data_IF_850810066162
#
_entry.id   IF_850810066162
#
_cell.length_a   1.000
_cell.length_b   1.000
_cell.length_c   1.000
_cell.angle_alpha   90.00
_cell.angle_beta   90.00
_cell.angle_gamma   90.00
#
_symmetry.space_group_name_H-M   'P 1'
#
loop_
_entity.id
_entity.type
_entity.pdbx_description
1 polymer ?
#
# COMPACT_ATOMS: atom_id res chain seq x y z
N UNK A 1 37.52 -14.66 16.93
CA UNK A 1 35.84 -13.53 17.09
C UNK A 1 35.98 -13.18 15.93
N UNK A 2 35.07 -13.71 15.36
CA UNK A 2 34.44 -13.29 13.70
C UNK A 2 33.07 -12.01 14.06
N UNK A 3 33.48 -11.34 13.24
CA UNK A 3 32.85 -9.96 13.34
C UNK A 3 31.06 -10.36 13.47
N UNK A 4 30.56 -10.91 13.88
CA UNK A 4 28.83 -11.10 14.08
C UNK A 4 28.26 -9.76 13.84
N UNK A 5 29.07 -8.44 13.98
CA UNK A 5 28.40 -7.14 14.35
C UNK A 5 28.21 -6.43 13.10
N UNK A 6 29.27 -6.74 11.87
CA UNK A 6 29.33 -6.26 10.79
C UNK A 6 28.49 -6.65 9.58
N UNK A 7 28.66 -8.10 10.22
CA UNK A 7 27.49 -8.62 8.99
C UNK A 7 26.21 -9.00 9.33
N UNK A 8 25.51 -8.31 10.84
CA UNK A 8 24.23 -7.67 10.81
C UNK A 8 23.97 -6.51 10.54
N UNK A 9 24.98 -5.80 10.69
CA UNK A 9 24.84 -4.63 9.99
C UNK A 9 24.48 -4.23 8.85
N UNK A 10 24.88 -4.92 8.05
CA UNK A 10 25.27 -5.42 6.47
C UNK A 10 23.78 -5.97 5.99
N UNK A 11 23.38 -6.76 6.83
CA UNK A 11 22.22 -7.72 6.67
C UNK A 11 20.40 -6.37 6.82
N UNK A 12 20.72 -5.53 7.81
CA UNK A 12 20.15 -4.39 8.30
C UNK A 12 19.70 -3.59 7.16
N UNK A 13 20.95 -3.06 6.77
CA UNK A 13 21.07 -2.32 5.54
C UNK A 13 20.67 -2.37 4.34
N UNK A 14 20.74 -3.85 3.78
CA UNK A 14 20.22 -4.38 2.63
C UNK A 14 18.74 -4.85 2.77
N UNK A 15 18.26 -5.02 3.65
CA UNK A 15 17.07 -5.19 3.74
C UNK A 15 16.47 -3.84 4.38
N UNK A 16 16.69 -2.77 4.68
CA UNK A 16 16.48 -1.59 4.58
C UNK A 16 16.12 -1.17 3.26
N UNK A 17 17.03 -1.16 2.69
CA UNK A 17 17.46 -0.33 1.04
C UNK A 17 15.94 -1.70 0.30
N UNK A 18 15.90 -2.68 0.07
CA UNK A 18 14.69 -3.35 -0.46
C UNK A 18 13.59 -2.70 -0.14
N UNK A 19 12.87 -2.89 1.34
CA UNK A 19 11.57 -2.36 1.45
C UNK A 19 11.92 -0.66 1.23
N UNK A 20 12.31 0.34 1.23
CA UNK A 20 12.85 1.59 0.63
C UNK A 20 12.18 1.47 -0.50
N UNK A 21 13.26 0.66 -1.59
CA UNK A 21 13.23 0.93 -3.14
C UNK A 21 12.10 0.55 -3.59
N UNK A 22 11.05 -0.62 -2.56
CA UNK A 22 9.98 -1.22 -3.10
C UNK A 22 8.49 0.02 -2.40
N UNK A 23 9.24 0.43 -1.18
CA UNK A 23 7.65 1.68 -1.09
C UNK A 23 8.41 3.03 -2.36
N UNK A 24 9.40 3.30 -2.70
CA UNK A 24 9.23 3.94 -3.76
C UNK A 24 8.52 3.87 -5.13
N UNK A 25 9.21 3.03 -5.96
CA UNK A 25 8.54 2.39 -6.98
C UNK A 25 6.97 2.76 -6.80
N UNK A 26 6.48 1.58 -5.76
CA UNK A 26 4.73 1.64 -5.53
C UNK A 26 4.46 2.82 -5.53
N UNK A 27 4.76 3.90 -4.78
CA UNK A 27 4.24 4.94 -4.24
C UNK A 27 4.58 6.18 -5.59
N UNK A 28 5.52 5.87 -6.08
CA UNK A 28 5.97 6.68 -7.52
C UNK A 28 4.64 6.52 -8.52
N UNK A 29 4.22 4.94 -8.94
CA UNK A 29 3.50 4.62 -10.14
C UNK A 29 2.39 5.04 -9.52
N UNK A 30 1.84 4.68 -8.40
CA UNK A 30 0.37 4.79 -7.55
C UNK A 30 -0.03 6.28 -7.78
N UNK A 31 0.98 7.35 -7.39
CA UNK A 31 0.66 8.58 -7.49
C UNK A 31 0.22 8.97 -9.03
N UNK A 32 1.30 8.18 -9.74
CA UNK A 32 0.94 8.98 -11.15
C UNK A 32 -0.24 8.59 -11.56
N UNK A 33 -0.81 6.99 -11.31
CA UNK A 33 -2.28 6.48 -11.85
C UNK A 33 -3.53 6.97 -10.90
N UNK A 34 -3.22 7.07 -10.03
CA UNK A 34 -4.55 8.45 -9.19
C UNK A 34 -4.47 9.58 -9.99
N UNK A 35 -3.69 10.18 -10.31
CA UNK A 35 -3.67 11.70 -11.46
C UNK A 35 -4.38 11.51 -12.88
N UNK A 36 -3.95 10.07 -13.28
CA UNK A 36 -4.76 9.39 -14.53
C UNK A 36 -5.46 9.31 -14.45
N UNK A 37 -6.76 8.09 -12.96
CA UNK A 37 -7.68 8.69 -12.78
C UNK A 37 -8.49 9.66 -12.89
N UNK A 38 -7.92 10.43 -12.14
CA UNK A 38 -8.67 12.18 -12.30
C UNK A 38 -8.46 12.60 -13.47
N UNK A 39 -7.94 12.41 -14.16
CA UNK A 39 -7.64 12.97 -15.67
C UNK A 39 -8.95 12.26 -16.16
N UNK A 40 -8.79 10.58 -16.44
CA UNK A 40 -9.63 10.36 -17.01
C UNK A 40 -11.15 10.60 -16.79
N UNK A 41 -11.50 10.48 -15.55
CA UNK A 41 -12.83 10.86 -15.26
C UNK A 41 -13.18 11.99 -15.79
N UNK A 42 -12.52 12.93 -15.45
CA UNK A 42 -12.45 14.77 -16.00
C UNK A 42 -12.70 14.69 -17.03
N UNK A 43 -11.81 14.60 -18.04
CA UNK A 43 -11.73 14.61 -19.83
C UNK A 43 -13.13 13.40 -20.05
N UNK A 44 -13.64 12.72 -19.51
CA UNK A 44 -15.10 11.83 -20.06
C UNK A 44 -16.57 12.49 -18.86
N UNK A 45 -15.82 13.17 -18.27
CA UNK A 45 -17.67 13.33 -17.37
C UNK A 45 -17.91 15.26 -17.54
N UNK A 46 -16.47 15.75 -17.74
CA UNK A 46 -16.51 17.32 -17.03
C UNK A 46 -17.21 17.76 -15.63
N UNK A 47 -16.80 16.68 -14.98
CA UNK A 47 -17.44 16.86 -13.50
C UNK A 47 -16.69 16.59 -12.79
N UNK A 48 -16.09 17.97 -11.85
CA UNK A 48 -15.85 18.02 -10.51
C UNK A 48 -15.87 17.35 -9.46
N UNK A 49 -17.42 16.87 -9.66
CA UNK A 49 -17.90 16.17 -8.23
C UNK A 49 -17.42 14.44 -8.79
N UNK A 50 -17.69 13.77 -10.08
CA UNK A 50 -17.02 12.47 -10.51
C UNK A 50 -15.63 12.34 -10.36
N UNK A 51 -14.97 13.21 -10.41
CA UNK A 51 -13.26 13.37 -10.00
C UNK A 51 -13.05 13.06 -9.05
N UNK A 52 -13.88 13.94 -8.03
CA UNK A 52 -13.60 13.74 -6.14
C UNK A 52 -14.30 12.64 -5.68
N UNK A 53 -14.98 11.68 -6.34
CA UNK A 53 -15.54 10.53 -6.11
C UNK A 53 -15.22 9.69 -5.95
N UNK A 54 -13.78 9.44 -6.56
CA UNK A 54 -12.67 8.20 -6.83
C UNK A 54 -11.52 8.72 -5.90
N UNK A 55 -11.31 10.01 -5.09
CA UNK A 55 -10.50 10.21 -4.32
C UNK A 55 -11.17 9.36 -2.93
N UNK A 56 -12.69 9.81 -2.76
CA UNK A 56 -12.90 9.46 -1.83
C UNK A 56 -13.13 7.88 -1.44
N UNK A 57 -13.16 7.79 -3.17
CA UNK A 57 -13.67 6.02 -3.00
C UNK A 57 -12.03 5.27 -2.17
N UNK A 58 -11.02 6.12 -2.60
CA UNK A 58 -9.98 5.24 -2.55
C UNK A 58 -9.47 5.78 -0.59
N UNK A 59 -10.55 6.30 -0.32
CA UNK A 59 -10.44 7.08 1.35
C UNK A 59 -11.08 6.06 2.55
N UNK A 60 -12.02 6.57 1.73
CA UNK A 60 -12.96 5.16 2.35
C UNK A 60 -12.74 3.85 3.10
N UNK A 61 -12.01 2.99 1.88
CA UNK A 61 -11.05 1.75 2.30
C UNK A 61 -10.77 1.85 3.53
N UNK A 62 -9.84 3.00 3.63
CA UNK A 62 -8.71 3.21 4.67
C UNK A 62 -9.76 3.59 5.83
N UNK A 63 -11.15 4.17 5.88
CA UNK A 63 -11.24 4.61 7.35
C UNK A 63 -12.60 3.38 7.33
N UNK A 64 -13.24 2.80 6.32
CA UNK A 64 -14.07 1.31 7.02
C UNK A 64 -13.11 0.52 7.08
N UNK A 65 -12.55 -0.38 6.70
CA UNK A 65 -12.00 -1.65 6.40
C UNK A 65 -10.30 -1.75 7.32
N UNK A 66 -10.15 -0.20 7.46
CA UNK A 66 -8.77 -0.17 8.59
C UNK A 66 -8.38 -1.61 9.46
N UNK A 67 -9.74 -1.30 10.14
CA UNK A 67 -9.28 -2.40 11.64
C UNK A 67 -9.76 -3.88 11.00
N UNK A 68 -10.45 -4.20 10.17
CA UNK A 68 -10.69 -5.26 9.10
C UNK A 68 -9.38 -5.74 8.56
N UNK A 69 -8.21 -5.08 8.31
CA UNK A 69 -7.44 -4.97 7.24
C UNK A 69 -6.11 -5.57 7.54
N UNK A 70 -6.22 -5.06 9.09
CA UNK A 70 -5.14 -5.26 10.26
C UNK A 70 -4.99 -6.43 11.11
N UNK A 71 -6.31 -7.55 10.77
CA UNK A 71 -6.51 -8.82 11.49
C UNK A 71 -6.42 -9.72 10.22
N UNK A 72 -6.57 -9.26 9.04
CA UNK A 72 -6.15 -9.60 7.46
C UNK A 72 -4.50 -10.44 7.47
N UNK A 73 -4.20 -9.15 7.49
CA UNK A 73 -2.94 -9.01 7.19
C UNK A 73 -1.56 -10.01 8.86
N UNK A 74 -2.33 -9.92 9.69
CA UNK A 74 -2.40 -10.96 10.92
C UNK A 74 -2.56 -12.34 10.56
N UNK A 75 -3.32 -12.69 9.84
CA UNK A 75 -3.43 -14.09 9.76
C UNK A 75 -2.77 -14.68 8.59
N UNK A 76 -2.76 -14.02 7.28
CA UNK A 76 -2.11 -14.17 6.11
C UNK A 76 -0.43 -14.19 6.01
N UNK A 77 0.12 -13.39 7.31
CA UNK A 77 1.84 -13.22 7.15
C UNK A 77 1.66 -11.87 6.57
N UNK A 78 2.98 -11.14 7.40
CA UNK A 78 3.36 -10.11 6.83
C UNK A 78 3.75 -10.18 5.35
N UNK A 79 4.78 -11.32 5.10
CA UNK A 79 5.48 -11.28 3.57
C UNK A 79 4.20 -10.89 2.66
N UNK A 80 2.84 -12.49 2.67
CA UNK A 80 1.77 -12.54 2.30
C UNK A 80 1.07 -11.11 1.58
N UNK A 81 0.91 -10.38 2.66
CA UNK A 81 0.32 -9.39 3.27
C UNK A 81 1.13 -7.95 2.37
N UNK A 82 2.28 -8.36 2.18
CA UNK A 82 3.10 -7.22 1.33
C UNK A 82 3.30 -7.58 -0.52
N UNK A 83 3.55 -8.60 -0.57
CA UNK A 83 4.31 -9.27 -1.79
C UNK A 83 2.31 -9.29 -2.69
N UNK A 84 1.53 -10.10 -2.41
CA UNK A 84 0.03 -10.12 -3.02
C UNK A 84 -0.18 -9.05 -3.69
N UNK A 85 -0.51 -7.83 -2.75
CA UNK A 85 -1.37 -6.82 -3.20
C UNK A 85 -0.67 -6.27 -4.45
N UNK A 86 0.81 -5.92 -4.36
CA UNK A 86 1.71 -5.36 -5.31
C UNK A 86 1.62 -5.96 -7.12
N UNK A 87 1.47 -7.57 -6.68
CA UNK A 87 1.34 -8.51 -7.76
C UNK A 87 -0.30 -8.28 -8.61
N UNK A 88 -1.11 -7.97 -7.02
CA UNK A 88 -2.99 -8.04 -7.83
C UNK A 88 -2.87 -6.65 -8.30
N UNK A 89 -2.71 -5.47 -7.48
CA UNK A 89 -2.83 -4.20 -8.28
C UNK A 89 -2.34 -4.13 -9.64
N UNK A 90 -0.78 -4.64 -9.93
CA UNK A 90 -0.36 -4.87 -11.38
C UNK A 90 -0.87 -5.39 -11.81
N UNK A 91 -1.97 -6.54 -11.66
CA UNK A 91 -2.80 -7.58 -12.97
C UNK A 91 -4.26 -6.67 -13.45
N UNK A 92 -4.45 -5.94 -12.03
CA UNK A 92 -5.81 -5.25 -12.22
C UNK A 92 -5.62 -4.09 -13.17
N UNK A 93 -4.33 -3.06 -13.37
CA UNK A 93 -4.03 -2.31 -14.19
C UNK A 93 -4.00 -2.74 -15.63
N UNK A 94 -3.28 -3.69 -15.90
CA UNK A 94 -2.89 -4.35 -17.14
C UNK A 94 -4.43 -4.59 -17.36
N UNK A 95 -5.52 -4.99 -16.80
CA UNK A 95 -6.68 -5.39 -17.34
C UNK A 95 -7.15 -3.91 -17.60
N UNK A 96 -7.21 -3.21 -16.97
CA UNK A 96 -8.19 -2.31 -16.66
C UNK A 96 -7.66 -1.37 -18.43
N UNK A 97 -6.31 -1.45 -18.46
CA UNK A 97 -5.81 -0.59 -20.38
C UNK A 97 -6.90 -1.21 -21.59
N UNK A 98 -7.48 -2.47 -20.83
CA UNK A 98 -7.76 -3.01 -22.24
C UNK A 98 -9.68 -2.92 -22.17
N UNK A 99 -10.07 -2.48 -20.75
CA UNK A 99 -11.72 -2.14 -20.85
C UNK A 99 -11.97 -0.58 -20.49
N UNK A 100 -11.94 0.14 -21.66
CA UNK A 100 -12.40 1.81 -21.29
C UNK A 100 -14.04 1.90 -20.98
N UNK A 101 -14.31 1.82 -19.82
CA UNK A 101 -15.10 1.61 -19.09
C UNK A 101 -15.73 2.90 -17.77
N UNK A 102 -16.15 3.76 -17.90
CA UNK A 102 -15.89 5.11 -16.61
C UNK A 102 -16.02 4.05 -15.15
N UNK A 103 -17.27 3.36 -15.14
CA UNK A 103 -17.65 2.52 -13.90
C UNK A 103 -16.39 1.67 -13.63
N UNK A 104 -15.87 0.76 -14.24
CA UNK A 104 -14.60 0.16 -13.62
C UNK A 104 -13.32 1.06 -13.29
N UNK A 105 -13.57 2.53 -13.55
CA UNK A 105 -12.24 3.25 -12.87
C UNK A 105 -12.75 3.06 -11.34
N UNK A 106 -14.15 3.66 -11.20
CA UNK A 106 -14.39 3.81 -9.19
C UNK A 106 -14.12 2.36 -9.16
N UNK A 107 -14.16 1.20 -9.45
CA UNK A 107 -13.84 -0.22 -8.92
C UNK A 107 -12.37 -0.32 -8.82
N UNK A 108 -11.85 0.09 -9.87
CA UNK A 108 -10.61 -0.66 -9.71
C UNK A 108 -9.56 0.50 -8.78
N UNK A 109 -10.41 2.29 -9.05
CA UNK A 109 -9.90 2.72 -7.55
C UNK A 109 -9.94 2.35 -6.23
N UNK A 110 -10.88 1.84 -6.06
CA UNK A 110 -11.14 0.67 -4.69
C UNK A 110 -10.34 -0.14 -4.16
N UNK A 111 -10.17 -0.98 -5.19
CA UNK A 111 -9.75 -2.20 -5.31
C UNK A 111 -8.14 -1.85 -5.31
N UNK A 112 -7.27 -1.01 -5.64
CA UNK A 112 -6.22 -0.13 -5.77
C UNK A 112 -6.28 0.42 -3.99
N UNK A 113 -6.88 1.11 -4.46
CA UNK A 113 -6.89 1.47 -2.65
C UNK A 113 -7.09 0.64 -1.14
N UNK A 114 -8.11 -0.77 -1.68
CA UNK A 114 -7.75 -1.46 -0.93
C UNK A 114 -6.45 -2.27 -0.98
N UNK A 115 -5.90 -3.07 -2.00
CA UNK A 115 -4.69 -3.73 -2.06
C UNK A 115 -3.42 -2.41 -1.30
N UNK A 116 -3.48 -1.22 -1.79
CA UNK A 116 -2.65 -0.20 -0.40
C UNK A 116 -2.45 0.10 0.70
N UNK A 117 -3.72 -0.15 1.49
CA UNK A 117 -4.26 -0.04 2.42
C UNK A 117 -3.82 -1.41 3.58
N UNK A 118 -3.48 -2.73 2.46
CA UNK A 118 -3.20 -3.96 3.22
C UNK A 118 -1.41 -3.66 3.25
N UNK A 119 -1.25 -3.42 1.93
CA UNK A 119 0.28 -3.00 1.99
C UNK A 119 0.82 -2.17 3.10
N UNK A 120 0.33 -1.14 3.43
CA UNK A 120 0.91 -0.06 4.79
C UNK A 120 1.22 -0.85 5.87
N UNK A 121 -0.11 -1.39 5.71
CA UNK A 121 -0.23 -1.97 7.67
C UNK A 121 1.06 -2.71 7.69
N UNK A 122 1.13 -4.26 6.23
CA UNK A 122 2.05 -4.99 6.50
C UNK A 122 3.69 -4.41 6.34
N UNK A 123 3.94 -3.43 6.08
CA UNK A 123 4.70 -2.65 6.37
C UNK A 123 5.07 -1.91 7.36
N UNK A 124 4.31 -1.22 7.97
CA UNK A 124 4.55 -0.79 9.06
C UNK A 124 4.67 -2.08 10.52
N UNK A 125 4.15 -3.05 9.86
CA UNK A 125 4.10 -4.27 11.08
C UNK A 125 5.53 -4.68 10.75
N UNK A 126 5.87 -4.80 9.67
CA UNK A 126 7.15 -5.65 9.38
C UNK A 126 8.74 -4.63 9.65
N UNK A 127 8.86 -3.35 10.33
CA UNK A 127 10.03 -2.66 10.26
C UNK A 127 10.67 -3.13 11.70
N UNK A 128 9.61 -3.65 12.63
CA UNK A 128 10.29 -3.95 13.80
C UNK A 128 11.29 -5.03 13.24
N UNK A 129 11.46 -6.18 12.38
CA UNK A 129 11.53 -6.92 11.90
C UNK A 129 13.23 -6.73 11.44
N UNK A 130 13.24 -5.44 11.25
CA UNK A 130 14.59 -5.15 10.17
C UNK A 130 15.04 -4.46 11.19
N UNK A 131 14.86 -3.17 11.82
CA UNK A 131 15.70 -2.65 12.87
C UNK A 131 15.11 -1.91 14.13
N UNK A 132 15.97 -1.88 15.06
CA UNK A 132 15.50 -1.43 16.73
C UNK A 132 15.08 -0.10 16.58
N UNK A 133 15.77 0.93 16.08
CA UNK A 133 15.80 2.40 15.39
C UNK A 133 14.42 2.76 14.60
N UNK A 134 13.22 2.54 15.46
CA UNK A 134 11.95 2.92 14.71
C UNK A 134 11.68 4.43 14.00
N UNK A 135 12.10 4.75 14.82
CA UNK A 135 12.43 6.57 14.68
C UNK A 135 13.01 6.96 13.87
N UNK A 136 14.30 6.71 13.71
CA UNK A 136 15.27 7.45 12.49
C UNK A 136 14.18 6.68 11.29
N UNK A 137 14.13 4.63 11.48
CA UNK A 137 13.35 4.00 10.25
C UNK A 137 12.15 4.80 10.10
N UNK A 138 11.58 5.02 10.93
CA UNK A 138 10.11 5.74 10.02
C UNK A 138 10.12 7.26 9.71
N UNK A 139 11.21 7.97 9.96
CA UNK A 139 11.77 9.49 9.54
C UNK A 139 11.94 9.36 7.84
N UNK A 140 13.14 8.26 7.70
CA UNK A 140 13.34 7.82 6.79
C UNK A 140 12.48 7.23 5.22
N UNK A 141 11.48 6.54 5.77
CA UNK A 141 10.44 6.31 5.01
C UNK A 141 9.37 7.28 5.01
N UNK A 142 9.02 8.03 5.58
CA UNK A 142 8.28 9.21 5.51
C UNK A 142 9.05 10.15 4.14
N UNK A 143 10.38 10.27 4.64
CA UNK A 143 11.11 11.03 3.57
C UNK A 143 11.05 10.48 2.07
N UNK A 144 11.34 9.04 2.18
CA UNK A 144 11.35 8.22 0.48
C UNK A 144 9.67 8.49 -0.21
N UNK A 145 8.91 8.43 1.42
CA UNK A 145 7.52 8.31 0.82
C UNK A 145 7.25 10.10 -0.06
N UNK A 146 7.47 10.81 0.39
CA UNK A 146 7.34 12.18 -0.07
C UNK A 146 8.12 12.69 -1.53
N UNK A 147 9.23 11.84 -1.30
CA UNK A 147 9.77 12.10 -2.62
C UNK A 147 9.66 11.38 -3.81
N UNK A 148 9.24 10.04 -3.44
CA UNK A 148 8.31 9.55 -4.24
C UNK A 148 6.87 10.04 -5.04
N UNK A 149 5.98 10.71 -4.30
CA UNK A 149 5.21 11.43 -4.26
C UNK A 149 5.05 12.85 -5.91
N UNK A 150 6.74 13.27 -4.84
CA UNK A 150 7.03 14.27 -6.02
C UNK A 150 7.33 13.53 -7.00
N UNK A 151 8.23 12.73 -7.61
CA UNK A 151 8.49 11.63 -8.95
C UNK A 151 7.20 11.05 -9.65
N UNK A 152 6.24 10.76 -8.87
CA UNK A 152 5.28 10.35 -9.70
C UNK A 152 4.54 11.71 -10.04
N UNK A 153 4.06 12.95 -9.28
CA UNK A 153 3.90 13.39 -10.20
C UNK A 153 4.46 13.89 -11.32
N UNK A 154 5.43 13.95 -11.37
CA UNK A 154 6.67 14.71 -12.68
C UNK A 154 6.12 13.74 -13.93
N UNK A 155 6.49 12.37 -13.17
CA UNK A 155 6.28 11.28 -14.19
C UNK A 155 5.34 11.19 -14.70
N UNK A 156 3.80 11.21 -13.72
CA UNK A 156 2.81 11.91 -14.64
C UNK A 156 2.63 12.81 -15.55
N UNK A 157 3.16 14.27 -15.53
CA UNK A 157 3.01 15.20 -16.48
C UNK A 157 3.99 14.97 -17.05
N UNK A 158 4.86 14.38 -17.75
CA UNK A 158 5.82 13.94 -18.78
C UNK A 158 4.96 13.10 -19.69
N UNK A 159 4.43 11.79 -18.86
CA UNK A 159 3.75 10.85 -19.86
C UNK A 159 2.65 10.99 -20.42
N UNK A 160 1.97 12.01 -19.57
CA UNK A 160 0.52 12.36 -20.12
C UNK A 160 0.67 12.74 -21.65
N UNK A 161 1.72 13.58 -21.74
CA UNK A 161 1.55 14.17 -22.97
C UNK A 161 1.75 13.33 -24.55
N UNK A 162 1.93 11.60 -23.78
CA UNK A 162 2.22 10.86 -25.09
C UNK A 162 0.75 10.08 -25.21
N UNK A 163 0.75 9.55 -23.84
CA UNK A 163 -0.80 8.77 -23.23
C UNK A 163 -1.05 8.27 -22.42
N UNK A 164 -2.51 8.80 -21.96
CA UNK A 164 -2.97 8.30 -20.84
C UNK A 164 -2.70 6.88 -20.24
N UNK A 165 -3.02 6.02 -20.94
CA UNK A 165 -2.59 4.87 -21.12
C UNK A 165 -1.60 4.18 -20.98
N UNK A 166 -0.58 4.67 -21.07
CA UNK A 166 1.00 4.57 -20.68
C UNK A 166 1.19 4.94 -19.09
N UNK A 167 0.43 5.80 -18.77
CA UNK A 167 0.89 6.03 -16.91
C UNK A 167 0.30 4.66 -16.54
N UNK A 168 -1.09 3.97 -16.99
CA UNK A 168 -1.41 2.91 -16.01
C UNK A 168 -0.38 1.49 -16.50
N UNK A 169 0.00 1.71 -17.74
CA UNK A 169 0.69 0.41 -18.13
C UNK A 169 2.53 0.35 -17.60
N UNK A 170 2.95 2.11 -17.26
CA UNK A 170 4.32 2.10 -16.40
C UNK A 170 4.01 1.87 -15.16
N UNK A 171 2.59 2.10 -14.37
CA UNK A 171 2.66 2.02 -12.93
C UNK A 171 2.59 0.11 -12.59
N UNK A 172 1.91 -0.51 -13.52
CA UNK A 172 1.75 -2.10 -14.00
C UNK A 172 3.23 -2.76 -13.37
N UNK A 173 3.95 -1.74 -14.35
CA UNK A 173 5.42 -2.01 -14.01
C UNK A 173 6.34 -1.96 -12.77
N UNK A 174 5.85 -0.92 -12.33
CA UNK A 174 6.45 -0.26 -10.94
C UNK A 174 5.92 -1.48 -9.44
N UNK A 175 4.79 -1.71 -9.91
CA UNK A 175 3.94 -2.94 -8.92
C UNK A 175 4.61 -4.05 -9.03
N UNK A 176 4.90 -4.51 -10.33
CA UNK A 176 5.58 -5.70 -10.88
C UNK A 176 7.31 -5.78 -10.05
N UNK A 177 7.82 -4.41 -10.45
CA UNK A 177 9.35 -3.99 -9.97
C UNK A 177 9.10 -4.22 -7.75
N UNK A 178 8.20 -3.93 -7.42
CA UNK A 178 8.00 -3.32 -6.09
C UNK A 178 7.39 -4.89 -5.74
N UNK A 179 7.18 -5.66 -6.26
CA UNK A 179 6.68 -7.32 -5.46
C UNK A 179 7.85 -8.07 -5.84
N UNK A 180 8.79 -7.70 -6.94
CA UNK A 180 9.78 -8.58 -7.05
C UNK A 180 10.70 -8.30 -5.79
N UNK A 181 11.24 -6.81 -5.35
CA UNK A 181 12.18 -6.15 -4.31
C UNK A 181 11.46 -6.66 -2.75
N UNK A 182 10.39 -6.72 -2.86
CA UNK A 182 9.43 -7.53 -1.79
C UNK A 182 9.93 -8.70 -2.00
N UNK A 183 9.54 -9.56 -2.74
CA UNK A 183 9.97 -11.17 -3.08
C UNK A 183 11.20 -11.33 -2.08
N UNK A 184 12.26 -10.39 -2.38
CA UNK A 184 13.88 -10.93 -2.18
C UNK A 184 13.82 -10.10 -1.07
N UNK A 185 13.84 -9.76 -0.61
CA UNK A 185 13.47 -8.91 1.32
C UNK A 185 12.91 -10.42 2.26
N UNK A 186 12.43 -10.89 1.64
CA UNK A 186 11.93 -12.21 2.05
C UNK A 186 13.00 -13.48 2.26
N UNK A 187 13.19 -13.37 1.44
CA UNK A 187 14.32 -14.63 1.32
C UNK A 187 15.71 -13.95 2.71
N UNK A 188 15.97 -13.37 3.24
CA UNK A 188 16.42 -12.26 3.87
C UNK A 188 16.29 -12.70 5.22
N UNK A 189 15.09 -12.36 5.19
CA UNK A 189 14.29 -11.95 7.09
C UNK A 189 13.91 -13.42 7.57
N UNK A 190 14.60 -13.86 8.94
CA UNK A 190 13.81 -14.96 9.71
C UNK A 190 13.29 -13.75 10.23
N UNK A 191 11.47 -13.94 9.74
CA UNK A 191 10.38 -13.33 10.62
C UNK A 191 10.29 -14.17 12.01
N UNK A 192 10.68 -13.47 13.28
CA UNK A 192 10.43 -14.16 14.41
C UNK A 192 8.77 -13.93 14.33
N UNK A 193 8.03 -14.81 14.74
CA UNK A 193 6.36 -15.10 14.90
C UNK A 193 6.52 -15.27 16.23
N UNK A 194 6.01 -13.29 16.25
CA UNK A 194 5.54 -13.26 17.35
C UNK A 194 4.60 -13.90 17.71
N UNK A 195 4.31 -14.60 18.72
CA UNK A 195 3.14 -15.69 19.11
C UNK A 195 2.06 -15.32 18.97
N UNK A 196 1.12 -16.86 18.41
CA UNK A 196 0.17 -17.00 17.98
C UNK A 196 -1.14 -16.53 19.51
N UNK A 197 -1.22 -15.77 19.19
CA UNK A 197 -2.34 -14.86 20.18
C UNK A 197 -3.34 -15.76 19.53
N UNK A 198 -4.34 -15.80 20.61
CA UNK A 198 -4.98 -17.37 19.80
C UNK A 198 -6.48 -16.83 19.60
N UNK A 199 -6.94 -17.51 18.36
CA UNK A 199 -7.94 -16.74 17.16
C UNK A 199 -8.77 -16.54 18.21
N UNK A 200 -9.12 -16.99 19.66
CA UNK A 200 -10.25 -16.78 20.73
C UNK A 200 -10.28 -15.11 20.90
N UNK A 201 -8.85 -14.75 21.40
CA UNK A 201 -8.58 -13.35 21.51
C UNK A 201 -8.88 -12.19 20.46
N UNK A 202 -8.37 -12.56 19.64
CA UNK A 202 -8.83 -11.84 18.24
C UNK A 202 -10.27 -11.22 17.88
N UNK A 203 -10.88 -12.68 17.97
CA UNK A 203 -12.42 -12.46 18.02
C UNK A 203 -12.83 -11.55 18.76
N UNK A 204 -12.88 -12.24 20.05
CA UNK A 204 -13.12 -11.43 21.61
C UNK A 204 -12.80 -9.74 21.63
N UNK A 205 -11.71 -9.53 20.90
CA UNK A 205 -10.93 -8.08 20.39
C UNK A 205 -11.77 -7.45 19.40
N UNK A 206 -12.09 -7.95 18.35
CA UNK A 206 -13.33 -7.51 17.81
C UNK A 206 -14.54 -6.97 17.78
N UNK A 207 -14.80 -7.66 18.32
CA UNK A 207 -16.51 -7.73 19.08
C UNK A 207 -16.36 -6.61 20.57
N UNK A 208 -15.47 -6.50 21.49
CA UNK A 208 -14.93 -5.48 21.90
C UNK A 208 -15.09 -3.91 21.56
N UNK A 209 -14.39 -3.91 20.16
CA UNK A 209 -14.52 -2.78 19.68
C UNK A 209 -15.70 -2.33 18.80
N UNK A 210 -15.58 -3.64 18.32
CA UNK A 210 -17.35 -2.88 17.65
C UNK A 210 -18.11 -2.48 18.61
N UNK A 211 -17.98 -3.08 19.98
CA UNK A 211 -18.79 -2.09 20.69
C UNK A 211 -18.61 -1.12 21.13
N UNK A 212 -17.44 -0.98 21.67
CA UNK A 212 -17.00 0.42 21.62
C UNK A 212 -17.27 1.41 20.37
N UNK A 213 -17.38 1.18 19.48
CA UNK A 213 -17.67 1.72 18.26
C UNK A 213 -19.11 2.56 18.40
N UNK A 214 -19.89 1.08 18.75
CA UNK A 214 -21.65 1.18 18.70
C UNK A 214 -21.73 1.93 20.14
N UNK A 215 -21.43 2.03 20.98
CA UNK A 215 -21.56 2.29 22.15
C UNK A 215 -20.95 4.43 21.80
N UNK A 216 -19.72 4.72 21.53
CA UNK A 216 -19.51 5.77 21.00
C UNK A 216 -20.40 6.47 20.07
N UNK A 217 -20.56 5.96 18.93
CA UNK A 217 -21.60 6.34 18.23
C UNK A 217 -23.15 7.06 18.64
N UNK A 218 -23.95 6.02 19.85
CA UNK A 218 -24.63 6.29 20.88
C UNK A 218 -24.46 7.66 21.67
N UNK A 219 -23.34 7.66 21.93
CA UNK A 219 -22.69 8.84 22.86
C UNK A 219 -22.83 10.58 22.11
N UNK A 220 -22.71 10.22 20.80
CA UNK A 220 -22.60 11.67 20.00
C UNK A 220 -23.93 11.74 19.55
N UNK A 221 -25.26 10.98 19.34
CA UNK A 221 -26.55 11.21 19.38
C UNK A 221 -27.71 11.84 20.39
N UNK A 222 -26.98 11.74 21.53
CA UNK A 222 -27.48 12.09 23.14
C UNK A 222 -26.94 13.66 23.32
#
# INVERSE_FOLDING_TARGET
FYNLGDDNMNLENKNSFFLNSALFFSTMGSTATTLGFITYIFNTTHSPFNTGAVTIATLLVGMLLGPFLGILVKEKGLMWSMVVPEIVSGFILLIFVFIDNLYLVYIIAFLIGFNNKILGIARLSFIPNITNDLVKFNALLRSINRFALISGSLLFSVIINYSLTMVFVIDAITYIISAYLLYRLNRNVKIQSHSTISQKTIRQSIYDRIQLLIKGYKLLFL
#
